data_IF_852081792956
#
_entry.id   IF_852081792956
#
_cell.length_a   1.000
_cell.length_b   1.000
_cell.length_c   1.000
_cell.angle_alpha   90.00
_cell.angle_beta   90.00
_cell.angle_gamma   90.00
#
_symmetry.space_group_name_H-M   'P 1'
#
loop_
_entity.id
_entity.type
_entity.pdbx_description
1 polymer ?
#
# COMPACT_ATOMS: atom_id res chain seq x y z
N UNK A 1 9.94 -16.62 -9.28
CA UNK A 1 10.64 -15.42 -8.21
C UNK A 1 11.25 -14.32 -9.10
N UNK A 2 12.31 -14.66 -10.19
CA UNK A 2 13.55 -14.23 -10.52
C UNK A 2 12.77 -12.81 -11.35
N UNK A 3 11.46 -13.30 -11.98
CA UNK A 3 10.61 -12.51 -12.81
C UNK A 3 9.58 -11.23 -11.90
N UNK A 4 9.40 -11.49 -10.89
CA UNK A 4 8.56 -10.82 -10.28
C UNK A 4 9.60 -9.45 -9.40
N UNK A 5 10.71 -10.08 -9.18
CA UNK A 5 11.39 -9.07 -9.19
C UNK A 5 12.50 -8.34 -9.92
N UNK A 6 12.72 -8.63 -10.91
CA UNK A 6 12.46 -7.49 -12.44
C UNK A 6 11.32 -7.07 -12.48
N UNK A 7 10.26 -7.68 -12.42
CA UNK A 7 9.19 -6.30 -13.14
C UNK A 7 9.19 -5.17 -11.70
N UNK A 8 9.90 -5.50 -10.27
CA UNK A 8 9.69 -4.34 -9.51
C UNK A 8 10.60 -3.65 -9.24
N UNK A 9 11.90 -3.92 -10.06
CA UNK A 9 12.82 -2.82 -10.55
C UNK A 9 12.53 -1.95 -11.71
N UNK A 10 11.44 -2.53 -12.23
CA UNK A 10 11.08 -1.52 -13.40
C UNK A 10 9.80 -0.34 -13.11
N UNK A 11 9.67 -0.62 -11.85
CA UNK A 11 8.53 0.31 -11.40
C UNK A 11 8.83 1.63 -10.96
N UNK A 12 8.51 2.60 -11.19
CA UNK A 12 8.75 3.96 -10.16
C UNK A 12 7.53 4.27 -9.39
N UNK A 13 8.05 5.17 -7.64
CA UNK A 13 7.02 5.34 -6.73
C UNK A 13 6.05 6.83 -7.67
N UNK A 14 4.98 6.18 -7.27
CA UNK A 14 3.36 6.96 -7.94
C UNK A 14 3.13 6.63 -8.91
N UNK A 15 4.03 4.83 -9.91
CA UNK A 15 2.68 4.44 -10.58
C UNK A 15 1.52 3.87 -9.91
N UNK A 16 0.51 3.79 -10.60
CA UNK A 16 -0.84 2.96 -10.22
C UNK A 16 -0.53 1.58 -11.16
N UNK A 17 -0.56 0.57 -9.94
CA UNK A 17 -0.46 -0.79 -10.05
C UNK A 17 -1.49 -1.91 -9.81
N UNK A 18 -1.37 -3.18 -10.48
CA UNK A 18 -1.90 -3.96 -10.05
C UNK A 18 -1.10 -5.27 -9.57
N UNK A 19 -1.40 -5.64 -8.31
CA UNK A 19 -0.66 -6.79 -8.26
C UNK A 19 -0.99 -8.00 -8.04
N UNK A 20 -1.25 -9.26 -8.49
CA UNK A 20 -1.46 -10.36 -8.53
C UNK A 20 -0.45 -11.51 -7.18
N UNK A 21 -0.71 -11.72 -6.28
CA UNK A 21 0.04 -12.77 -5.01
C UNK A 21 -0.80 -13.62 -4.68
N UNK A 22 -0.80 -14.43 -3.68
CA UNK A 22 -0.65 -15.36 -2.75
C UNK A 22 -0.81 -15.25 -1.29
N UNK A 23 -1.91 -14.57 -0.96
CA UNK A 23 -2.27 -14.87 1.08
C UNK A 23 -2.24 -15.88 1.24
N UNK A 24 -1.44 -16.33 2.88
CA UNK A 24 -1.88 -17.36 3.16
C UNK A 24 -2.43 -16.70 4.99
N UNK A 25 -2.34 -15.70 4.82
CA UNK A 25 -3.28 -15.20 5.88
C UNK A 25 -4.81 -14.82 6.57
N UNK A 26 -5.57 -14.62 5.26
CA UNK A 26 -6.82 -15.43 5.14
C UNK A 26 -7.64 -16.55 4.92
N UNK A 27 -6.83 -17.35 5.28
CA UNK A 27 -7.04 -19.15 4.96
C UNK A 27 -7.76 -19.74 5.64
N UNK A 28 -8.65 -19.03 6.79
CA UNK A 28 -9.58 -19.52 7.81
C UNK A 28 -10.89 -19.58 7.16
N UNK A 29 -11.61 -19.15 5.90
CA UNK A 29 -12.99 -19.69 5.93
C UNK A 29 -13.01 -20.20 4.35
N UNK A 30 -12.21 -21.21 3.68
CA UNK A 30 -12.81 -22.07 2.71
C UNK A 30 -12.25 -23.19 3.17
N UNK A 31 -13.14 -23.88 4.03
CA UNK A 31 -13.58 -25.21 4.69
C UNK A 31 -12.66 -26.42 3.31
N UNK A 32 -12.43 -27.64 3.95
CA UNK A 32 -12.83 -28.71 3.77
C UNK A 32 -11.10 -29.44 3.22
N UNK A 33 -10.08 -30.07 3.38
CA UNK A 33 -9.72 -30.84 3.39
C UNK A 33 -8.31 -31.37 2.16
N UNK A 34 -8.18 -29.97 1.03
CA UNK A 34 -7.20 -30.02 -0.09
C UNK A 34 -6.40 -28.87 -0.31
N UNK A 35 -5.23 -29.15 0.74
CA UNK A 35 -3.66 -28.74 0.11
C UNK A 35 -2.98 -27.26 -0.53
N UNK A 36 -4.24 -26.48 0.06
CA UNK A 36 -3.92 -24.82 -0.68
C UNK A 36 -4.01 -23.78 1.16
N UNK A 37 -2.81 -23.57 1.54
CA UNK A 37 -3.12 -22.33 2.76
C UNK A 37 -3.14 -20.88 1.51
N UNK A 38 -2.58 -20.79 0.78
CA UNK A 38 -1.89 -19.75 -0.69
C UNK A 38 -3.77 -19.49 -1.48
N UNK A 39 -4.38 -18.36 -0.77
CA UNK A 39 -4.94 -17.86 -1.58
C UNK A 39 -4.72 -16.67 -2.84
N UNK A 40 -5.56 -17.17 -3.91
CA UNK A 40 -4.68 -15.77 -5.14
C UNK A 40 -5.88 -14.58 -4.60
N UNK A 41 -4.87 -13.63 -4.32
CA UNK A 41 -5.34 -12.24 -4.24
C UNK A 41 -4.84 -11.12 -5.21
N UNK A 42 -5.80 -9.90 -5.59
CA UNK A 42 -5.68 -9.16 -6.59
C UNK A 42 -5.52 -7.49 -5.77
N UNK A 43 -4.49 -7.33 -5.91
CA UNK A 43 -4.20 -5.76 -5.21
C UNK A 43 -4.07 -4.61 -5.88
N UNK A 44 -5.18 -3.20 -5.50
CA UNK A 44 -4.42 -2.30 -6.62
C UNK A 44 -3.98 -1.39 -5.58
N UNK A 45 -3.18 -0.26 -6.09
CA UNK A 45 -2.71 1.22 -5.42
C UNK A 45 -1.86 1.37 -5.90
N UNK A 46 -1.45 2.73 -5.42
CA UNK A 46 -0.12 3.47 -5.95
C UNK A 46 1.08 2.62 -5.27
N UNK A 47 2.09 2.66 -5.95
CA UNK A 47 3.50 1.78 -5.54
C UNK A 47 4.09 3.09 -5.22
N UNK A 48 4.42 3.10 -3.88
CA UNK A 48 5.50 4.00 -2.98
C UNK A 48 6.58 3.20 -2.53
N UNK A 49 7.18 2.29 -3.05
CA UNK A 49 8.25 1.25 -2.65
C UNK A 49 8.49 0.05 -2.12
N UNK A 50 9.92 -0.41 -2.63
CA UNK A 50 10.28 -1.84 -1.71
C UNK A 50 10.54 -1.95 -0.37
N UNK A 51 10.16 -1.82 0.58
CA UNK A 51 10.84 -2.24 2.15
C UNK A 51 11.13 -3.35 2.77
N UNK A 52 11.75 -3.71 3.39
CA UNK A 52 12.20 -4.75 4.35
C UNK A 52 13.60 -4.90 4.28
N UNK A 53 14.07 -5.72 5.79
CA UNK A 53 15.90 -5.90 5.78
C UNK A 53 15.51 -7.69 5.36
N UNK A 54 15.22 -8.28 5.81
CA UNK A 54 14.83 -9.93 5.70
C UNK A 54 14.32 -10.28 4.51
N UNK A 55 12.65 -10.12 4.23
CA UNK A 55 11.85 -10.24 3.68
C UNK A 55 11.70 -9.03 2.97
N UNK A 56 11.54 -8.62 1.41
CA UNK A 56 11.16 -7.60 0.43
C UNK A 56 9.56 -7.53 0.66
N UNK A 57 9.05 -6.19 0.71
CA UNK A 57 8.09 -6.12 0.41
C UNK A 57 6.96 -5.06 -0.36
N UNK A 58 6.69 -4.99 -1.54
CA UNK A 58 6.07 -4.29 -1.97
C UNK A 58 4.86 -3.70 -1.63
N UNK A 59 5.25 -2.23 -1.73
CA UNK A 59 4.20 -1.37 -0.32
C UNK A 59 3.11 -0.43 -1.37
N UNK A 60 1.89 -0.84 -1.22
CA UNK A 60 0.95 0.14 -1.99
C UNK A 60 0.19 1.24 -1.69
N UNK A 61 -0.14 2.11 -1.52
CA UNK A 61 -0.67 3.00 -0.70
C UNK A 61 -2.74 2.74 -1.95
N UNK A 62 -3.28 2.53 -0.79
CA UNK A 62 -4.68 2.06 -1.47
C UNK A 62 -5.68 3.58 -1.10
N UNK A 63 -5.81 3.79 -0.08
CA UNK A 63 -6.16 5.08 0.52
C UNK A 63 -5.39 6.05 1.26
N UNK A 64 -5.15 7.24 0.71
CA UNK A 64 -4.39 8.36 0.63
C UNK A 64 -5.54 9.54 1.80
N UNK A 65 -5.24 9.66 2.70
CA UNK A 65 -6.70 10.29 3.23
C UNK A 65 -5.13 11.76 3.87
N UNK A 66 -5.45 13.32 3.52
CA UNK A 66 -4.39 13.92 3.25
C UNK A 66 -4.83 14.82 4.41
N UNK A 67 -3.99 14.71 5.45
CA UNK A 67 -4.59 15.82 6.66
C UNK A 67 -4.07 17.40 6.64
N UNK A 68 -3.18 17.29 5.90
CA UNK A 68 -2.37 18.59 6.00
C UNK A 68 -0.78 18.58 5.28
N UNK A 69 -0.72 19.15 4.19
CA UNK A 69 0.40 19.58 3.57
C UNK A 69 1.43 18.85 3.66
N UNK A 70 1.47 17.58 2.59
CA UNK A 70 2.98 16.91 2.97
C UNK A 70 2.47 15.32 3.96
N UNK A 71 1.29 15.44 4.70
CA UNK A 71 1.14 15.02 5.55
C UNK A 71 0.22 14.57 5.56
N UNK A 72 0.04 12.82 5.10
CA UNK A 72 -0.78 11.25 4.60
C UNK A 72 -0.97 10.72 5.79
N UNK A 73 -2.03 10.00 5.65
CA UNK A 73 -2.35 8.44 6.51
C UNK A 73 -3.25 7.84 5.54
N UNK A 74 -2.50 7.29 5.53
CA UNK A 74 -1.91 6.10 4.43
C UNK A 74 -2.83 4.25 4.91
N UNK A 75 -3.69 3.96 4.42
CA UNK A 75 -4.44 2.61 4.17
C UNK A 75 -3.34 1.71 2.55
N UNK A 76 -2.75 1.17 3.63
CA UNK A 76 -1.49 0.32 2.41
C UNK A 76 -1.70 -1.08 2.74
N UNK A 77 -1.30 -1.34 1.46
CA UNK A 77 -0.62 -3.39 1.74
C UNK A 77 0.48 -3.33 1.25
N UNK A 78 0.89 -4.41 1.97
CA UNK A 78 2.38 -4.93 1.65
C UNK A 78 2.70 -5.95 1.42
N UNK A 79 3.12 -6.25 0.11
CA UNK A 79 2.66 -7.70 -0.45
C UNK A 79 4.05 -8.20 -0.34
N UNK A 80 4.56 -9.74 0.51
CA UNK A 80 6.22 -10.38 0.21
C UNK A 80 6.28 -10.10 -1.36
N UNK A 81 6.89 -9.33 -1.72
CA UNK A 81 7.90 -10.16 -2.95
C UNK A 81 7.67 -11.14 -3.87
N UNK A 82 8.32 -12.05 -2.55
CA UNK A 82 8.04 -13.98 -3.00
C UNK A 82 6.79 -14.58 -3.10
N UNK A 83 5.60 -13.62 -2.94
CA UNK A 83 4.46 -13.95 -3.15
C UNK A 83 3.82 -13.79 -4.12
N UNK A 84 4.86 -13.17 -4.91
CA UNK A 84 3.58 -11.91 -6.09
C UNK A 84 4.06 -13.26 -7.55
N UNK A 85 3.04 -12.94 -8.12
CA UNK A 85 2.87 -13.72 -8.94
C UNK A 85 3.51 -12.90 -10.67
N UNK A 86 2.72 -11.68 -10.18
CA UNK A 86 2.90 -10.74 -11.43
C UNK A 86 2.05 -9.43 -11.20
N UNK A 87 2.38 -8.62 -11.78
CA UNK A 87 2.71 -6.72 -11.37
C UNK A 87 2.12 -6.33 -12.81
N UNK A 88 1.27 -5.79 -12.52
CA UNK A 88 1.04 -4.91 -14.16
C UNK A 88 0.76 -3.65 -14.15
N UNK A 89 1.53 -2.39 -14.23
CA UNK A 89 1.04 -0.90 -14.21
C UNK A 89 -0.01 -0.61 -15.31
N UNK A 90 -0.67 0.32 -14.60
CA UNK A 90 -2.06 0.47 -15.13
C UNK A 90 -1.81 2.33 -15.61
N UNK A 91 -1.33 2.63 -14.43
CA UNK A 91 -1.00 4.32 -15.59
C UNK A 91 0.37 4.32 -14.32
N UNK A 92 1.35 4.64 -15.40
CA UNK A 92 2.50 5.30 -14.97
C UNK A 92 2.67 6.95 -14.60
N UNK A 93 3.51 7.21 -13.25
CA UNK A 93 3.10 8.49 -12.51
C UNK A 93 1.78 8.72 -12.33
N UNK A 94 1.02 8.30 -11.66
CA UNK A 94 -0.55 8.22 -11.51
C UNK A 94 -0.70 9.39 -10.37
N UNK A 95 0.30 9.46 -9.24
CA UNK A 95 0.78 10.81 -8.68
C UNK A 95 2.38 11.13 -8.97
N UNK A 96 2.68 12.14 -8.62
CA UNK A 96 3.61 13.03 -9.10
C UNK A 96 5.10 12.65 -7.90
N UNK A 97 6.12 12.49 -8.62
CA UNK A 97 7.53 11.94 -7.58
C UNK A 97 7.35 12.47 -6.22
N UNK A 98 6.67 14.10 -6.52
CA UNK A 98 6.73 14.85 -4.85
C UNK A 98 5.94 14.07 -4.03
N UNK A 99 4.66 13.62 -4.20
CA UNK A 99 3.54 13.40 -3.38
C UNK A 99 3.60 12.04 -3.29
N UNK A 100 4.34 11.04 -4.42
CA UNK A 100 4.65 9.45 -3.78
C UNK A 100 6.08 9.73 -2.76
N UNK A 101 6.70 10.51 -2.84
CA UNK A 101 7.88 10.81 -1.57
C UNK A 101 7.48 11.27 -0.34
N UNK A 102 6.03 11.77 -0.03
CA UNK A 102 5.10 12.19 0.73
C UNK A 102 4.57 10.95 1.17
N UNK A 103 3.85 10.72 0.12
CA UNK A 103 3.46 8.80 1.09
C UNK A 103 4.05 8.20 1.95
N UNK A 104 5.46 8.07 0.85
CA UNK A 104 6.46 7.16 1.56
C UNK A 104 6.59 7.70 2.65
N UNK A 105 7.08 8.89 2.64
CA UNK A 105 7.67 9.53 4.08
C UNK A 105 6.62 9.47 5.83
N UNK A 106 5.22 9.37 4.95
CA UNK A 106 3.99 9.41 5.53
C UNK A 106 4.16 8.31 6.15
N UNK A 107 3.86 7.02 5.35
CA UNK A 107 4.24 5.32 5.63
C UNK A 107 5.29 5.43 7.05
N UNK A 108 6.26 5.51 6.27
CA UNK A 108 7.58 5.57 7.65
C UNK A 108 7.29 6.08 8.50
N UNK A 109 6.63 7.15 8.97
CA UNK A 109 6.74 8.42 9.91
C UNK A 109 4.97 7.46 10.96
N UNK A 110 3.99 6.70 10.22
CA UNK A 110 3.13 6.57 10.70
C UNK A 110 3.46 4.90 11.57
N UNK A 111 4.41 4.24 11.51
CA UNK A 111 4.91 2.95 12.07
C UNK A 111 4.36 2.86 13.93
N UNK A 112 4.57 4.33 14.32
CA UNK A 112 4.50 4.13 15.94
C UNK A 112 3.19 4.93 16.31
N UNK A 113 2.41 3.67 17.64
CA UNK A 113 1.02 4.88 18.10
C UNK A 113 1.40 5.80 19.07
N UNK A 114 2.81 6.75 19.08
CA UNK A 114 3.66 7.36 19.96
C UNK A 114 3.26 8.94 19.01
N UNK A 115 3.38 9.01 17.72
CA UNK A 115 3.80 10.58 17.47
C UNK A 115 2.77 11.49 17.21
N UNK A 116 1.50 11.00 16.80
CA UNK A 116 0.74 12.10 17.47
C UNK A 116 0.74 12.47 19.00
N UNK A 117 1.64 13.72 19.33
CA UNK A 117 1.34 14.43 20.69
C UNK A 117 -0.20 14.30 21.15
N UNK A 118 -0.23 14.00 22.18
CA UNK A 118 -1.85 14.17 23.19
C UNK A 118 -2.30 15.37 22.94
N UNK A 119 -1.65 16.07 22.39
CA UNK A 119 -2.06 17.88 22.12
C UNK A 119 -2.83 17.74 20.91
N UNK A 120 -2.73 17.58 19.84
CA UNK A 120 -3.18 17.94 18.09
C UNK A 120 -4.56 17.29 18.78
N UNK A 121 -5.51 17.39 18.97
CA UNK A 121 -6.99 17.33 19.17
C UNK A 121 -7.86 17.28 17.50
N UNK A 122 -8.12 16.01 16.83
CA UNK A 122 -8.93 16.17 16.00
C UNK A 122 -9.89 17.40 16.01
N UNK A 123 -9.88 18.18 14.95
CA UNK A 123 -10.65 19.44 14.73
C UNK A 123 -11.97 18.73 14.25
N UNK A 124 -12.61 18.67 14.61
CA UNK A 124 -14.03 18.67 14.01
C UNK A 124 -14.43 19.62 12.76
N UNK A 125 -14.20 19.80 11.42
CA UNK A 125 -14.70 20.26 10.53
C UNK A 125 -16.22 20.05 9.81
N UNK A 126 -17.01 21.03 9.90
CA UNK A 126 -17.71 20.90 9.30
C UNK A 126 -17.44 21.44 7.96
N UNK A 127 -17.66 19.91 6.28
CA UNK A 127 -17.03 20.24 5.71
C UNK A 127 -17.99 19.90 4.52
N UNK A 128 -19.80 20.01 5.01
CA UNK A 128 -20.64 20.41 3.71
C UNK A 128 -21.84 21.81 4.24
N UNK A 129 -22.30 21.87 3.29
CA UNK A 129 -23.52 22.26 2.53
C UNK A 129 -23.74 21.20 2.04
N UNK A 130 -25.43 20.84 2.38
CA UNK A 130 -25.84 19.41 1.76
C UNK A 130 -25.85 19.65 0.09
N UNK A 131 -25.68 19.23 -0.87
CA UNK A 131 -26.35 19.15 -1.86
C UNK A 131 -27.58 18.35 -2.20
N UNK A 132 -28.63 19.63 -2.50
CA UNK A 132 -29.93 19.02 -2.82
C UNK A 132 -29.73 18.38 -3.74
#
# INVERSE_FOLDING_TARGET
MKEAENQVKNLNAGDLIRVEWFDASVGKSLSGGLNGIDIPVVSWGIFIGVLGRKNKHIVLAQNNFRYADGLYDIDYTAIPVAWTTKIQVIAEKHVNQTEAEQLLNSFLKGGGNNSFSKGTRQKTVKNHERLD
#
